data_IF_438742053394
#
_entry.id   IF_438742053394
#
_cell.length_a   1.000
_cell.length_b   1.000
_cell.length_c   1.000
_cell.angle_alpha   90.00
_cell.angle_beta   90.00
_cell.angle_gamma   90.00
#
_symmetry.space_group_name_H-M   'P 1'
#
loop_
_entity.id
_entity.type
_entity.pdbx_description
1 polymer ?
#
# COMPACT_ATOMS: atom_id res chain seq x y z
N UNK A 1 -4.11 21.80 -0.14
CA UNK A 1 -3.23 20.40 -0.08
C UNK A 1 -2.46 20.48 -1.01
N UNK A 2 -1.20 19.96 -0.58
CA UNK A 2 -0.36 19.62 -2.02
C UNK A 2 0.54 18.33 -1.41
N UNK A 3 0.29 17.26 -2.61
CA UNK A 3 1.20 15.94 -1.93
C UNK A 3 -0.35 15.03 -1.60
N UNK A 4 -1.41 15.40 -2.78
CA UNK A 4 -2.38 14.03 -2.79
C UNK A 4 -1.79 13.57 -4.06
N UNK A 5 -1.19 13.67 -4.72
CA UNK A 5 -0.88 12.99 -5.93
C UNK A 5 0.81 12.55 -6.18
N UNK A 6 1.14 11.60 -6.65
CA UNK A 6 2.16 10.91 -7.23
C UNK A 6 2.61 10.53 -8.47
N UNK A 7 3.57 11.26 -9.36
CA UNK A 7 4.44 11.10 -10.08
C UNK A 7 3.81 12.05 -11.27
N UNK A 8 4.09 12.13 -12.64
CA UNK A 8 4.65 12.63 -13.50
C UNK A 8 3.50 12.97 -14.80
N UNK A 9 4.05 12.02 -15.44
CA UNK A 9 3.24 11.12 -17.02
C UNK A 9 2.32 10.53 -16.03
N UNK A 10 3.12 9.35 -15.92
CA UNK A 10 1.34 8.16 -14.93
C UNK A 10 1.18 8.83 -13.49
N UNK A 11 0.28 9.60 -13.14
CA UNK A 11 0.23 10.04 -12.12
C UNK A 11 -1.21 9.11 -11.17
N UNK A 12 -0.76 9.28 -10.32
CA UNK A 12 -1.62 8.46 -9.19
C UNK A 12 -2.71 10.11 -8.46
N UNK A 13 -3.71 10.23 -8.08
CA UNK A 13 -3.91 11.30 -7.08
C UNK A 13 -5.07 10.08 -6.24
N UNK A 14 -4.86 9.98 -5.14
CA UNK A 14 -6.18 9.47 -3.79
C UNK A 14 -6.39 10.29 -3.31
N UNK A 15 -7.84 9.94 -2.76
CA UNK A 15 -8.48 10.71 -1.99
C UNK A 15 -9.10 10.19 -0.77
N UNK A 16 -9.81 10.17 0.14
CA UNK A 16 -10.58 9.46 1.37
C UNK A 16 -9.70 9.54 2.80
N UNK A 17 -10.98 9.37 3.63
CA UNK A 17 -10.65 8.77 5.11
C UNK A 17 -10.61 7.66 5.83
N UNK A 18 -10.08 7.07 6.41
CA UNK A 18 -10.11 5.83 6.66
C UNK A 18 -11.26 5.53 7.51
N UNK A 19 -12.15 6.64 7.76
CA UNK A 19 -13.58 6.64 8.77
C UNK A 19 -14.48 7.83 7.35
N UNK A 20 -13.97 8.00 6.66
CA UNK A 20 -15.17 8.26 5.43
C UNK A 20 -15.88 6.90 4.43
N UNK A 21 -16.86 7.69 3.95
CA UNK A 21 -17.29 6.81 3.14
C UNK A 21 -16.95 5.37 2.20
N UNK A 22 -15.92 6.38 1.51
CA UNK A 22 -15.06 5.55 0.69
C UNK A 22 -13.65 6.33 0.35
N UNK A 23 -12.81 5.38 0.08
CA UNK A 23 -11.30 5.72 -0.75
C UNK A 23 -11.34 5.56 -2.35
N UNK A 24 -10.99 6.68 -3.06
CA UNK A 24 -11.22 7.33 -4.15
C UNK A 24 -9.38 7.38 -4.92
N UNK A 25 -9.24 6.84 -5.95
CA UNK A 25 -8.12 6.88 -6.52
C UNK A 25 -8.23 7.20 -8.38
N UNK A 26 -7.00 8.45 -8.65
CA UNK A 26 -7.43 8.51 -10.00
C UNK A 26 -5.91 8.46 -10.40
N UNK A 27 -5.65 7.64 -11.84
CA UNK A 27 -5.09 7.34 -12.43
C UNK A 27 -4.92 8.51 -13.76
N UNK A 28 -4.40 9.24 -13.99
CA UNK A 28 -3.95 9.74 -15.41
C UNK A 28 -2.96 9.46 -15.86
N UNK A 29 -2.56 9.54 -17.28
CA UNK A 29 -1.35 8.95 -18.23
C UNK A 29 -0.82 7.43 -18.36
N UNK A 30 -2.74 6.79 -18.29
CA UNK A 30 -2.16 5.45 -18.79
C UNK A 30 -2.46 5.16 -19.54
N UNK A 31 -1.27 4.43 -20.91
CA UNK A 31 -1.61 4.19 -22.34
C UNK A 31 -3.04 3.46 -22.70
N UNK A 32 -4.02 4.04 -23.88
CA UNK A 32 -4.80 3.50 -24.32
C UNK A 32 -4.62 2.37 -24.69
N UNK A 33 -5.81 1.06 -24.69
CA UNK A 33 -5.42 0.16 -25.85
C UNK A 33 -5.16 -1.19 -24.41
N UNK A 34 -4.94 -0.99 -23.64
CA UNK A 34 -4.29 -2.52 -22.68
C UNK A 34 -5.61 -2.96 -21.93
N UNK A 35 -6.03 -3.49 -21.58
CA UNK A 35 -6.91 -4.89 -21.64
C UNK A 35 -7.33 -4.12 -19.74
N UNK A 36 -8.24 -4.15 -19.14
CA UNK A 36 -8.40 -3.69 -17.36
C UNK A 36 -9.76 -4.10 -16.91
N UNK A 37 -9.46 -4.55 -16.45
CA UNK A 37 -10.88 -4.95 -15.67
C UNK A 37 -10.55 -5.00 -13.80
N UNK A 38 -11.38 -4.83 -12.77
CA UNK A 38 -11.33 -4.97 -11.80
C UNK A 38 -10.70 -6.01 -10.92
N UNK A 39 -11.26 -7.30 -11.56
CA UNK A 39 -10.01 -8.72 -11.41
C UNK A 39 -8.53 -8.63 -11.49
N UNK A 40 -8.12 -7.93 -12.61
CA UNK A 40 -6.67 -7.87 -12.40
C UNK A 40 -6.02 -6.75 -11.09
N UNK A 41 -6.68 -6.06 -10.64
CA UNK A 41 -6.47 -5.06 -9.27
C UNK A 41 -6.56 -6.29 -8.67
N UNK A 42 -7.77 -6.85 -8.16
CA UNK A 42 -8.25 -7.58 -7.12
C UNK A 42 -6.93 -8.71 -6.14
N UNK A 43 -6.33 -9.43 -6.94
CA UNK A 43 -5.60 -10.51 -6.28
C UNK A 43 -4.00 -9.36 -5.63
N UNK A 44 -3.39 -8.37 -5.79
CA UNK A 44 -3.30 -7.07 -5.30
C UNK A 44 -3.71 -6.69 -3.79
N UNK A 45 -5.18 -6.35 -4.42
CA UNK A 45 -5.54 -6.26 -3.12
C UNK A 45 -6.20 -6.94 -1.88
N UNK A 46 -6.26 -8.06 -2.33
CA UNK A 46 -6.77 -9.35 -1.37
C UNK A 46 -5.12 -9.55 -0.77
N UNK A 47 -3.46 -9.13 -0.71
CA UNK A 47 -2.83 -9.73 -0.41
C UNK A 47 -2.60 -8.55 0.65
N UNK A 48 -3.16 -7.00 0.31
CA UNK A 48 -3.23 -6.36 1.45
C UNK A 48 -4.02 -6.18 2.34
N UNK A 49 -5.38 -6.51 1.94
CA UNK A 49 -6.32 -6.51 2.85
C UNK A 49 -6.57 -7.24 4.32
N UNK A 50 -6.64 -6.23 5.38
CA UNK A 50 -6.65 -6.17 6.56
C UNK A 50 -7.31 -7.57 7.01
N UNK A 51 -6.82 -8.70 8.34
CA UNK A 51 -7.75 -9.53 8.85
C UNK A 51 -7.48 -10.83 8.33
N UNK A 52 -6.18 -10.90 7.36
CA UNK A 52 -5.92 -11.98 6.65
C UNK A 52 -5.05 -13.22 7.33
N UNK A 53 -4.79 -12.46 8.73
CA UNK A 53 -4.12 -13.71 9.62
C UNK A 53 -4.39 -13.01 11.13
N UNK A 54 -3.84 -13.70 12.00
CA UNK A 54 -4.17 -13.15 13.51
C UNK A 54 -3.04 -12.44 14.21
N UNK A 55 -2.08 -12.19 12.71
CA UNK A 55 -0.94 -11.33 13.34
C UNK A 55 -1.51 -9.76 12.62
N UNK A 56 -2.27 -9.61 11.81
CA UNK A 56 -2.99 -8.33 11.16
C UNK A 56 -4.22 -7.73 11.65
N UNK A 57 -4.30 -6.24 12.08
CA UNK A 57 -5.66 -5.68 12.16
C UNK A 57 -7.02 -6.37 11.84
N UNK A 58 -7.84 -6.52 12.98
CA UNK A 58 -8.98 -7.56 12.95
C UNK A 58 -10.00 -6.81 12.41
N UNK A 59 -9.71 -6.15 11.27
CA UNK A 59 -10.84 -5.00 10.57
C UNK A 59 -11.32 -5.76 9.31
N UNK A 60 -12.01 -6.23 9.31
CA UNK A 60 -13.00 -6.67 7.81
C UNK A 60 -13.31 -5.75 6.64
N UNK A 61 -12.26 -5.46 5.74
CA UNK A 61 -12.19 -4.81 4.64
C UNK A 61 -12.32 -5.87 3.70
N UNK A 62 -13.03 -5.85 2.67
CA UNK A 62 -13.05 -6.27 1.48
C UNK A 62 -12.47 -6.36 0.69
N UNK A 63 -11.88 -5.07 0.28
CA UNK A 63 -11.47 -3.73 -0.71
C UNK A 63 -11.70 -4.07 -2.09
N UNK A 64 -13.10 -4.43 -1.88
CA UNK A 64 -13.88 -4.78 -3.19
C UNK A 64 -13.65 -2.82 -4.38
N UNK A 65 -12.23 -3.08 -5.15
CA UNK A 65 -11.83 -2.10 -5.99
C UNK A 65 -13.44 -1.72 -7.16
N UNK A 66 -13.70 -0.83 -7.38
CA UNK A 66 -14.60 -0.52 -8.67
C UNK A 66 -13.95 0.51 -9.57
N UNK A 67 -13.95 0.39 -11.26
CA UNK A 67 -13.38 1.33 -12.33
C UNK A 67 -14.58 1.79 -12.43
N UNK A 68 -14.75 3.49 -12.67
CA UNK A 68 -15.51 4.72 -12.75
C UNK A 68 -15.58 5.06 -13.89
N UNK A 69 -14.49 5.14 -14.62
CA UNK A 69 -14.06 5.96 -16.00
C UNK A 69 -12.59 5.46 -16.40
N UNK A 70 -12.38 5.87 -17.41
CA UNK A 70 -11.03 5.81 -18.12
C UNK A 70 -10.94 4.40 -18.95
N UNK A 71 -11.81 3.49 -18.89
CA UNK A 71 -12.19 2.05 -19.73
C UNK A 71 -13.64 2.26 -20.37
N UNK A 72 -13.22 1.12 -21.39
CA UNK A 72 -14.74 1.15 -22.42
C UNK A 72 -13.84 -0.31 -22.99
N UNK A 73 -15.29 -1.03 -22.86
CA UNK A 73 -15.47 -2.58 -23.37
C UNK A 73 -14.21 -3.22 -22.54
N UNK A 74 -13.83 -3.26 -21.80
CA UNK A 74 -12.94 -3.79 -20.73
C UNK A 74 -11.42 -3.16 -21.26
N UNK A 75 -11.07 -1.91 -21.89
CA UNK A 75 -9.80 -1.77 -22.09
C UNK A 75 -9.71 -0.08 -21.86
N UNK A 76 -8.33 0.04 -21.39
CA UNK A 76 -8.07 1.50 -20.75
C UNK A 76 -8.71 2.39 -22.28
N UNK A 77 -8.58 3.60 -21.63
CA UNK A 77 -9.37 4.86 -23.06
C UNK A 77 -8.15 5.92 -23.15
N UNK A 78 -7.33 6.35 -22.51
CA UNK A 78 -5.84 6.69 -22.78
C UNK A 78 -6.73 8.13 -21.88
N UNK A 79 -7.77 8.43 -21.45
CA UNK A 79 -8.17 9.12 -20.27
C UNK A 79 -7.97 8.39 -18.96
N UNK A 80 -8.23 9.48 -17.92
CA UNK A 80 -8.40 9.50 -16.64
C UNK A 80 -9.27 7.87 -15.89
N UNK A 81 -8.29 7.07 -15.81
CA UNK A 81 -8.93 5.65 -14.32
C UNK A 81 -9.56 6.42 -13.71
N UNK A 82 -10.58 6.45 -12.82
CA UNK A 82 -10.68 6.75 -11.67
C UNK A 82 -11.13 5.51 -10.86
N UNK A 83 -10.85 5.07 -9.53
CA UNK A 83 -11.32 3.82 -9.00
C UNK A 83 -12.17 4.34 -7.60
N UNK A 84 -13.07 3.16 -6.94
CA UNK A 84 -13.41 3.79 -5.54
C UNK A 84 -13.00 2.29 -4.80
N UNK A 85 -13.10 2.24 -3.43
CA UNK A 85 -12.98 1.29 -2.72
C UNK A 85 -14.06 1.75 -1.58
N UNK A 86 -15.25 0.94 -0.81
CA UNK A 86 -15.93 1.32 -0.12
C UNK A 86 -15.29 1.03 1.36
N UNK A 87 -15.69 1.86 2.11
CA UNK A 87 -15.41 0.99 3.90
C UNK A 87 -16.71 0.70 4.25
N UNK A 88 -16.44 -0.68 4.33
CA UNK A 88 -17.61 -1.31 5.33
C UNK A 88 -17.45 -1.37 6.49
N UNK A 89 -16.18 -1.61 7.21
CA UNK A 89 -16.33 -1.99 8.62
C UNK A 89 -15.56 -0.40 10.01
N UNK A 90 -16.73 0.61 9.49
CA UNK A 90 -16.03 2.02 10.28
C UNK A 90 -16.63 1.57 11.57
N UNK A 91 -15.38 1.57 12.84
CA UNK A 91 -15.51 1.52 13.84
C UNK A 91 -15.51 3.11 14.82
N UNK A 92 -15.87 3.92 14.64
CA UNK A 92 -15.78 5.17 15.08
C UNK A 92 -16.01 5.42 16.72
N UNK A 93 -16.36 4.46 17.57
CA UNK A 93 -16.63 4.40 18.96
C UNK A 93 -15.54 3.91 19.45
N UNK A 94 -14.14 3.79 19.14
CA UNK A 94 -13.44 3.26 19.66
C UNK A 94 -12.21 4.01 19.75
N UNK A 95 -12.82 5.20 19.74
CA UNK A 95 -11.44 6.45 19.05
C UNK A 95 -11.61 7.44 20.10
N UNK A 96 -12.40 7.69 21.18
CA UNK A 96 -13.56 8.46 22.01
C UNK A 96 -12.10 9.49 22.57
N UNK A 97 -11.33 8.76 23.21
CA UNK A 97 -9.76 8.65 23.88
C UNK A 97 -9.48 9.51 23.60
N UNK A 98 -9.09 9.45 22.29
CA UNK A 98 -7.80 9.94 21.14
C UNK A 98 -8.62 11.43 20.42
N UNK A 99 -9.30 11.69 20.89
CA UNK A 99 -9.92 13.24 20.93
C UNK A 99 -8.84 13.94 21.61
N UNK A 100 -8.56 13.91 22.81
CA UNK A 100 -8.03 15.20 23.34
C UNK A 100 -6.26 14.35 24.18
N UNK A 101 -6.05 13.25 22.88
CA UNK A 101 -4.75 12.52 23.15
C UNK A 101 -3.82 12.71 21.83
N UNK A 102 -2.76 12.97 21.99
CA UNK A 102 -1.88 12.49 20.65
C UNK A 102 -0.98 11.60 20.71
N UNK A 103 -0.65 10.76 19.94
CA UNK A 103 -0.68 8.88 19.97
C UNK A 103 1.25 9.77 19.66
N UNK A 104 2.06 9.25 20.26
CA UNK A 104 3.71 9.11 19.99
C UNK A 104 3.82 8.42 18.44
N UNK A 105 4.58 8.97 17.52
CA UNK A 105 4.80 8.31 16.45
C UNK A 105 3.47 8.12 15.17
N UNK A 106 2.91 9.00 15.62
CA UNK A 106 1.59 9.56 14.78
C UNK A 106 1.17 10.65 13.90
N UNK A 107 0.29 10.78 13.29
CA UNK A 107 0.60 12.28 12.60
C UNK A 107 -0.31 13.26 13.19
N UNK A 108 -1.10 13.01 14.38
CA UNK A 108 -1.59 13.68 15.23
C UNK A 108 -1.53 14.53 15.31
N UNK A 109 -0.21 15.25 16.12
CA UNK A 109 0.06 16.25 16.87
C UNK A 109 0.82 17.52 15.48
N UNK A 110 0.93 16.88 14.50
CA UNK A 110 1.61 17.40 13.38
C UNK A 110 0.20 18.11 12.67
N UNK A 111 -0.68 17.24 12.52
CA UNK A 111 -2.10 17.76 11.88
C UNK A 111 -2.67 18.81 12.58
N UNK A 112 -2.36 18.78 13.82
CA UNK A 112 -3.35 19.63 14.82
C UNK A 112 -2.58 21.04 14.46
N UNK A 113 -1.27 20.65 14.78
CA UNK A 113 -0.66 22.40 14.92
C UNK A 113 -0.41 22.83 13.40
N UNK A 114 -0.58 21.21 12.35
CA UNK A 114 -0.42 22.35 10.57
C UNK A 114 -1.89 23.02 10.22
N UNK A 115 -2.96 22.40 10.74
CA UNK A 115 -4.48 22.66 10.29
C UNK A 115 -5.57 23.20 11.59
N UNK A 116 -5.05 23.37 12.31
CA UNK A 116 -5.80 23.90 13.60
C UNK A 116 -6.79 22.81 14.03
N UNK A 117 -7.21 21.43 13.52
CA UNK A 117 -7.82 20.64 13.50
C UNK A 117 -7.27 19.05 13.01
N UNK A 118 -8.02 18.12 13.53
CA UNK A 118 -7.32 16.75 13.06
C UNK A 118 -8.61 15.70 13.13
N UNK A 119 -9.00 14.98 12.62
CA UNK A 119 -9.58 13.90 12.34
C UNK A 119 -9.16 12.65 13.15
N UNK A 120 -9.60 12.90 14.25
CA UNK A 120 -8.84 12.27 15.69
C UNK A 120 -9.50 10.31 15.05
N UNK A 121 -10.63 10.30 14.59
CA UNK A 121 -11.09 8.92 14.20
C UNK A 121 -10.13 7.89 13.25
N UNK A 122 -9.45 7.40 13.19
CA UNK A 122 -8.27 6.44 12.61
C UNK A 122 -7.30 7.53 12.30
N UNK A 123 -6.93 8.50 12.54
CA UNK A 123 -6.50 9.21 11.95
C UNK A 123 -6.39 9.74 10.37
N UNK A 124 -7.65 9.52 10.37
CA UNK A 124 -8.31 10.72 8.81
C UNK A 124 -7.22 10.23 7.74
N UNK A 125 -7.06 10.69 6.92
CA UNK A 125 -6.06 10.97 6.16
C UNK A 125 -4.48 10.28 6.23
N UNK A 126 -4.37 10.27 7.67
CA UNK A 126 -2.59 10.03 7.63
C UNK A 126 -2.96 8.33 8.26
N UNK A 127 -3.86 7.80 7.87
CA UNK A 127 -4.55 6.55 7.78
C UNK A 127 -3.11 5.55 6.61
N UNK A 128 -3.02 4.56 7.03
CA UNK A 128 -2.10 3.43 5.96
C UNK A 128 -3.60 2.51 5.31
N UNK A 129 -4.45 2.87 5.80
CA UNK A 129 -6.19 3.04 4.82
C UNK A 129 -5.48 3.35 3.29
N UNK A 130 -5.20 3.87 3.36
CA UNK A 130 -5.16 5.23 1.66
C UNK A 130 -4.11 4.07 1.21
N UNK A 131 -2.76 3.24 1.75
CA UNK A 131 -2.37 2.76 0.81
C UNK A 131 -3.15 1.33 -0.27
N UNK A 132 -4.12 0.96 0.51
CA UNK A 132 -5.60 0.72 -0.83
C UNK A 132 -5.68 1.32 -2.20
N UNK A 133 -5.55 2.64 -2.23
CA UNK A 133 -5.67 2.87 -3.52
C UNK A 133 -4.38 2.96 -3.98
N UNK A 134 -3.08 3.19 -3.49
CA UNK A 134 -2.12 3.08 -3.71
C UNK A 134 -1.74 1.75 -4.41
N UNK A 135 -2.16 0.74 -4.34
CA UNK A 135 -2.09 -0.83 -3.94
C UNK A 135 -2.74 -1.02 -5.52
N UNK A 136 -4.34 -0.54 -5.83
CA UNK A 136 -5.07 -0.24 -6.76
C UNK A 136 -4.76 0.11 -8.03
N UNK A 137 -4.57 1.57 -7.76
CA UNK A 137 -3.86 2.44 -8.50
C UNK A 137 -2.40 1.92 -9.04
N UNK A 138 -1.31 1.23 -8.19
CA UNK A 138 -0.22 0.38 -8.29
C UNK A 138 -0.39 -0.83 -9.41
N UNK A 139 -1.96 -1.38 -9.52
CA UNK A 139 -1.86 -2.88 -9.86
C UNK A 139 -2.12 -2.14 -11.57
N UNK A 140 -2.41 -0.93 -11.92
CA UNK A 140 -2.66 -0.35 -13.27
C UNK A 140 -1.33 -0.66 -13.77
N UNK A 141 -0.02 0.25 -12.87
CA UNK A 141 1.20 0.26 -13.62
C UNK A 141 1.87 -1.31 -13.53
N UNK A 142 1.64 -1.88 -12.48
CA UNK A 142 2.20 -3.16 -12.37
C UNK A 142 1.78 -3.82 -13.69
N UNK A 143 0.49 -3.85 -13.78
CA UNK A 143 -0.11 -4.51 -15.08
C UNK A 143 0.75 -4.09 -16.75
N UNK A 144 0.69 -2.82 -16.80
CA UNK A 144 1.03 -1.96 -17.79
C UNK A 144 2.75 -2.29 -18.35
N UNK A 145 3.46 -2.30 -16.87
CA UNK A 145 4.84 -3.01 -17.30
C UNK A 145 5.03 -4.50 -17.34
N UNK A 146 4.09 -5.24 -17.14
CA UNK A 146 4.57 -6.26 -17.24
C UNK A 146 4.09 -7.04 -18.75
N UNK A 147 2.90 -6.50 -19.31
CA UNK A 147 2.30 -6.93 -20.46
C UNK A 147 3.27 -5.83 -21.68
N UNK A 148 3.56 -4.66 -21.29
CA UNK A 148 3.97 -3.39 -22.21
C UNK A 148 5.48 -4.22 -22.62
N UNK A 149 6.48 -4.13 -21.25
CA UNK A 149 7.98 -3.98 -21.04
C UNK A 149 8.12 -5.68 -20.59
N UNK A 150 7.73 -6.27 -20.02
CA UNK A 150 7.92 -7.85 -19.45
C UNK A 150 8.71 -7.50 -18.36
N UNK A 151 8.77 -6.50 -17.65
CA UNK A 151 9.06 -5.98 -15.94
C UNK A 151 7.93 -6.65 -14.75
N UNK A 152 9.04 -7.04 -14.37
CA UNK A 152 7.98 -8.24 -13.23
C UNK A 152 8.66 -7.44 -12.07
N UNK A 153 7.54 -6.91 -11.03
CA UNK A 153 8.06 -6.53 -9.47
C UNK A 153 7.33 -7.85 -8.48
N UNK A 154 8.57 -7.83 -7.61
CA UNK A 154 7.91 -8.56 -6.61
C UNK A 154 8.52 -8.28 -5.66
N UNK A 155 7.56 -8.43 -4.34
CA UNK A 155 8.67 -7.82 -2.74
C UNK A 155 8.25 -8.90 -1.41
N UNK A 156 9.10 -8.72 -0.61
CA UNK A 156 8.86 -10.07 0.65
C UNK A 156 9.47 -9.39 1.42
N UNK A 157 8.90 -10.15 3.02
CA UNK A 157 9.67 -9.58 4.07
C UNK A 157 10.74 -10.63 4.30
N UNK A 158 11.74 -9.56 4.43
CA UNK A 158 13.25 -9.97 4.80
C UNK A 158 13.77 -10.10 6.30
N UNK A 159 13.20 -8.93 6.85
CA UNK A 159 13.21 -9.02 8.51
C UNK A 159 12.33 -8.32 9.31
N UNK A 160 12.32 -9.31 10.12
CA UNK A 160 10.59 -9.00 11.08
C UNK A 160 11.84 -8.57 12.61
N UNK A 161 11.79 -7.56 13.33
CA UNK A 161 13.09 -7.30 14.51
C UNK A 161 13.88 -8.25 14.33
N UNK A 162 14.58 -8.94 15.24
CA UNK A 162 15.87 -9.78 14.90
C UNK A 162 15.73 -10.67 14.12
N UNK A 163 14.41 -11.19 13.80
CA UNK A 163 14.60 -12.50 12.90
C UNK A 163 14.61 -12.43 11.53
N UNK A 164 15.72 -13.31 11.10
CA UNK A 164 16.04 -12.85 8.90
C UNK A 164 15.52 -14.32 8.39
N UNK A 165 16.00 -14.37 7.49
CA UNK A 165 15.90 -15.81 6.27
C UNK A 165 16.98 -16.31 6.27
N UNK A 166 17.34 -17.56 6.24
CA UNK A 166 18.83 -18.19 6.30
C UNK A 166 18.72 -18.93 4.72
N UNK A 167 17.49 -19.49 3.97
CA UNK A 167 17.47 -19.57 2.94
C UNK A 167 16.65 -18.76 1.64
N UNK A 168 16.23 -18.63 0.35
CA UNK A 168 15.50 -17.81 -0.43
C UNK A 168 14.61 -18.68 -1.12
N UNK A 169 13.03 -18.90 -1.31
CA UNK A 169 12.22 -19.25 -2.08
C UNK A 169 11.16 -18.71 -2.47
N UNK A 170 11.29 -18.50 -3.56
CA UNK A 170 9.96 -17.11 -4.42
C UNK A 170 8.88 -17.98 -3.94
N UNK A 171 8.78 -19.24 -4.46
CA UNK A 171 7.21 -19.94 -4.42
C UNK A 171 6.41 -19.90 -2.64
N UNK A 172 7.70 -19.64 -1.69
CA UNK A 172 7.21 -19.25 -0.34
C UNK A 172 6.83 -18.29 0.10
N UNK A 173 7.20 -17.22 -0.60
CA UNK A 173 6.86 -15.66 -0.14
C UNK A 173 5.04 -15.91 -0.10
N UNK A 174 4.32 -16.47 -1.24
CA UNK A 174 2.65 -16.41 -0.82
C UNK A 174 2.10 -17.50 -0.10
N UNK A 175 2.72 -18.79 0.85
CA UNK A 175 2.22 -19.66 0.74
C UNK A 175 2.17 -19.43 2.43
N UNK A 176 2.44 -17.95 3.19
CA UNK A 176 2.77 -18.09 4.51
C UNK A 176 2.37 -17.16 4.79
N UNK A 177 1.76 -16.22 6.03
CA UNK A 177 1.02 -15.03 6.28
C UNK A 177 2.10 -14.11 6.43
N UNK A 178 3.40 -14.16 6.21
CA UNK A 178 4.39 -13.10 6.46
C UNK A 178 5.11 -12.74 5.54
N UNK A 179 4.61 -13.38 4.28
CA UNK A 179 5.49 -13.06 2.97
C UNK A 179 7.16 -13.14 3.06
N UNK A 180 7.42 -14.47 4.00
CA UNK A 180 9.07 -14.71 4.22
C UNK A 180 9.05 -15.59 3.01
N UNK A 181 10.56 -15.67 2.21
CA UNK A 181 10.65 -16.75 1.23
C UNK A 181 11.47 -17.69 2.33
N UNK A 182 11.62 -18.04 3.46
CA UNK A 182 11.57 -19.32 4.29
C UNK A 182 10.66 -19.61 4.89
N UNK A 183 10.04 -20.77 4.42
CA UNK A 183 9.29 -21.83 5.43
C UNK A 183 9.97 -22.21 6.52
N UNK A 184 10.60 -22.49 6.55
CA UNK A 184 12.13 -22.85 7.88
C UNK A 184 11.60 -21.89 9.02
N UNK A 185 11.48 -20.36 8.99
CA UNK A 185 11.22 -19.32 9.61
C UNK A 185 9.82 -18.72 9.97
N UNK A 186 8.95 -19.46 9.84
CA UNK A 186 8.09 -19.06 9.79
C UNK A 186 7.12 -18.99 11.39
N UNK A 187 7.86 -20.37 11.92
CA UNK A 187 7.55 -21.03 13.14
C UNK A 187 7.60 -20.21 14.55
N UNK A 188 9.12 -19.58 14.04
CA UNK A 188 10.10 -18.96 14.84
C UNK A 188 9.23 -17.32 14.93
N UNK A 189 8.80 -16.80 13.46
CA UNK A 189 8.34 -15.37 13.47
C UNK A 189 7.22 -15.74 13.64
N UNK A 190 5.86 -16.41 13.76
CA UNK A 190 4.71 -16.87 14.58
C UNK A 190 5.07 -16.38 16.14
N UNK A 191 5.84 -17.34 16.91
CA UNK A 191 6.11 -17.12 17.87
C UNK A 191 6.30 -15.97 18.77
N UNK A 192 7.14 -15.36 18.05
CA UNK A 192 7.76 -14.02 18.33
C UNK A 192 6.90 -12.73 17.79
N UNK A 193 5.76 -13.09 17.07
CA UNK A 193 4.69 -12.20 17.30
C UNK A 193 3.62 -12.18 18.03
N UNK A 194 3.56 -13.92 18.67
CA UNK A 194 2.56 -14.26 19.74
C UNK A 194 3.09 -13.53 20.97
N UNK A 195 4.13 -13.88 21.01
CA UNK A 195 4.75 -12.71 22.27
C UNK A 195 4.79 -11.47 22.23
N UNK A 196 5.06 -10.19 21.48
CA UNK A 196 4.86 -9.41 21.03
C UNK A 196 3.51 -8.73 21.36
N UNK A 197 2.62 -9.57 20.92
CA UNK A 197 0.69 -9.01 21.26
C UNK A 197 0.76 -9.20 22.90
N UNK A 198 1.22 -10.30 23.66
CA UNK A 198 1.25 -10.84 24.98
C UNK A 198 1.66 -9.79 25.48
N UNK A 199 2.57 -9.07 25.44
CA UNK A 199 3.34 -8.04 26.08
C UNK A 199 2.80 -6.68 25.48
N UNK A 200 1.87 -6.28 24.90
CA UNK A 200 1.43 -5.39 24.06
C UNK A 200 1.89 -4.09 23.49
N UNK A 201 3.43 -5.40 22.70
CA UNK A 201 4.24 -4.37 22.17
C UNK A 201 4.22 -4.29 20.68
N UNK A 202 5.11 -3.71 19.71
CA UNK A 202 5.10 -3.96 18.17
C UNK A 202 6.64 -3.79 17.82
N UNK A 203 6.75 -4.59 16.78
CA UNK A 203 7.70 -4.34 15.92
C UNK A 203 8.43 -4.02 14.77
N UNK A 204 9.17 -3.06 14.56
CA UNK A 204 9.33 -3.02 12.32
C UNK A 204 9.73 -4.03 12.09
N UNK A 205 9.64 -4.10 10.37
CA UNK A 205 10.01 -5.05 9.42
C UNK A 205 10.92 -4.21 8.82
N UNK A 206 11.49 -5.48 7.57
CA UNK A 206 12.27 -5.02 6.24
C UNK A 206 11.75 -5.76 5.09
N UNK A 207 10.92 -4.84 4.33
CA UNK A 207 10.44 -5.29 3.06
C UNK A 207 11.50 -5.30 2.17
N UNK A 208 11.95 -6.37 1.29
CA UNK A 208 12.45 -5.67 -0.13
C UNK A 208 11.59 -5.94 -1.48
N UNK A 209 11.98 -5.50 -2.27
CA UNK A 209 11.34 -5.15 -3.72
C UNK A 209 12.03 -5.21 -4.49
N UNK A 210 11.86 -6.30 -5.81
CA UNK A 210 13.03 -6.65 -6.64
C UNK A 210 12.12 -6.18 -7.99
N UNK A 211 12.59 -5.69 -9.30
CA UNK A 211 11.99 -5.45 -10.46
C UNK A 211 12.99 -6.23 -11.18
N UNK A 212 12.73 -7.14 -11.99
CA UNK A 212 13.48 -7.96 -12.87
C UNK A 212 13.01 -7.22 -14.44
N UNK A 213 13.91 -7.87 -15.71
CA UNK A 213 13.64 -7.23 -16.97
C UNK A 213 13.48 -6.09 -17.20
N UNK A 214 14.62 -5.20 -16.45
CA UNK A 214 14.51 -4.17 -16.46
C UNK A 214 15.28 -3.14 -17.85
N UNK A 215 14.98 -2.60 -19.12
CA UNK A 215 15.83 -1.44 -19.59
C UNK A 215 16.59 -0.88 -19.28
N UNK A 216 17.88 -0.58 -20.27
CA UNK A 216 18.80 0.03 -19.82
C UNK A 216 18.43 1.81 -20.29
N UNK A 217 18.38 2.28 -19.48
CA UNK A 217 18.15 4.20 -19.66
C UNK A 217 17.16 4.61 -18.88
N UNK A 218 16.26 4.04 -17.75
CA UNK A 218 15.34 4.11 -17.11
C UNK A 218 15.58 5.21 -16.00
N UNK A 219 14.78 6.36 -15.90
CA UNK A 219 15.22 7.51 -15.05
C UNK A 219 15.58 8.65 -15.89
N UNK A 220 15.31 10.04 -14.99
CA UNK A 220 15.75 11.25 -15.86
C UNK A 220 17.25 11.76 -15.03
N UNK A 221 17.57 12.92 -15.92
CA UNK A 221 18.76 13.35 -15.33
C UNK A 221 18.63 14.27 -13.97
N UNK A 222 19.79 14.40 -12.96
CA UNK A 222 20.00 15.10 -11.88
C UNK A 222 18.85 15.42 -10.97
N UNK A 223 17.50 15.53 -10.88
CA UNK A 223 17.06 15.72 -10.06
C UNK A 223 15.81 14.92 -9.96
N UNK A 224 15.49 14.39 -11.23
CA UNK A 224 14.38 12.91 -11.00
C UNK A 224 15.43 11.51 -11.47
N UNK A 225 15.78 11.40 -10.87
CA UNK A 225 16.78 9.82 -11.14
C UNK A 225 16.15 9.06 -10.57
N UNK A 226 16.16 7.74 -11.66
CA UNK A 226 15.24 6.57 -11.12
C UNK A 226 15.71 6.33 -9.62
N UNK A 227 16.52 6.23 -8.47
CA UNK A 227 16.73 5.72 -7.40
C UNK A 227 16.27 7.30 -6.44
N UNK A 228 15.98 8.26 -7.00
CA UNK A 228 16.01 9.48 -5.98
C UNK A 228 14.15 9.56 -6.26
N UNK A 229 13.46 9.18 -7.69
CA UNK A 229 11.87 8.70 -7.59
C UNK A 229 11.50 7.62 -6.67
N UNK A 230 12.40 6.15 -6.51
CA UNK A 230 12.27 5.45 -5.67
C UNK A 230 11.98 5.70 -4.32
N UNK A 231 13.11 5.99 -4.31
CA UNK A 231 13.43 6.67 -2.58
C UNK A 231 12.67 7.58 -2.21
N UNK A 232 11.96 8.76 -3.14
CA UNK A 232 10.88 9.16 -2.52
C UNK A 232 9.51 8.40 -2.91
N UNK A 233 9.27 7.65 -3.45
CA UNK A 233 8.29 6.59 -3.31
C UNK A 233 7.92 5.66 -2.30
N UNK A 234 9.07 4.98 -1.81
CA UNK A 234 9.28 4.43 -0.66
C UNK A 234 9.13 4.95 0.39
N UNK A 235 9.86 5.81 0.80
CA UNK A 235 9.52 6.76 1.70
C UNK A 235 8.28 7.52 2.23
N UNK A 236 7.43 7.99 1.04
CA UNK A 236 6.48 8.12 1.37
C UNK A 236 5.40 7.70 1.91
N UNK A 237 5.33 5.80 1.93
CA UNK A 237 4.64 5.14 2.47
C UNK A 237 4.71 5.49 4.05
N UNK A 238 3.72 5.13 4.77
CA UNK A 238 3.45 5.11 5.86
C UNK A 238 4.31 4.52 7.16
N UNK A 239 4.91 4.75 8.21
CA UNK A 239 5.85 3.87 8.88
C UNK A 239 7.56 3.88 8.26
N UNK A 240 7.36 4.06 7.03
CA UNK A 240 8.97 3.51 6.68
C UNK A 240 9.87 4.88 7.48
N UNK A 241 11.07 4.17 7.62
CA UNK A 241 12.35 4.88 8.36
C UNK A 241 13.80 4.87 6.88
N UNK A 242 13.50 4.19 6.56
CA UNK A 242 15.08 3.57 5.35
C UNK A 242 15.10 2.20 5.21
#
# INVERSE_FOLDING_TARGET
MSGNSFGKLFTVTTAGESHGEALIGIVDGCPPGMALTEADLQGDLDLRKPGTSRHTTQRREEDLVKILSGTFEGKTTGMPIALIIQNTDQRSKDYGNIANTFRPGHADYTYDQKYGFRDYRGGGRSSARETAMRVACGGIAKKYLKESLGIEIKGYLSQLGPITFDNFDWNEVHNNPFFCPDANKVKELEDYMDALRKSGDSIGARVNVVATNMPSGLGEPIFDRLEADIAHGMMSINAVKG
#
